data_IF_311662623623
#
_entry.id   IF_311662623623
#
_cell.length_a   1.000
_cell.length_b   1.000
_cell.length_c   1.000
_cell.angle_alpha   90.00
_cell.angle_beta   90.00
_cell.angle_gamma   90.00
#
_symmetry.space_group_name_H-M   'P 1'
#
loop_
_entity.id
_entity.type
_entity.pdbx_description
1 polymer ?
#
# COMPACT_ATOMS: atom_id res chain seq x y z
N UNK A 1 4.36 2.16 -32.64
CA UNK A 1 3.71 1.14 -31.98
C UNK A 1 4.00 1.51 -30.07
N UNK A 2 3.20 2.21 -29.87
CA UNK A 2 2.90 3.05 -28.66
C UNK A 2 1.79 2.47 -27.40
N UNK A 3 2.20 1.94 -26.77
CA UNK A 3 1.20 1.71 -25.33
C UNK A 3 1.73 1.51 -24.38
N UNK A 4 2.79 2.69 -24.19
CA UNK A 4 3.44 2.51 -22.52
C UNK A 4 2.22 2.67 -21.19
N UNK A 5 2.14 1.22 -20.49
CA UNK A 5 1.55 1.62 -19.83
C UNK A 5 0.91 2.38 -18.92
N UNK A 6 0.57 3.49 -19.20
CA UNK A 6 0.89 4.56 -17.82
C UNK A 6 -0.85 4.56 -17.45
N UNK A 7 -0.17 3.42 -16.75
CA UNK A 7 -0.92 2.97 -15.31
C UNK A 7 -0.76 3.77 -13.82
N UNK A 8 -0.48 5.33 -14.07
CA UNK A 8 -0.10 5.82 -12.84
C UNK A 8 -1.58 6.17 -12.26
N UNK A 9 -2.03 4.99 -11.39
CA UNK A 9 -2.64 4.97 -10.40
C UNK A 9 -2.41 5.99 -9.49
N UNK A 10 -3.22 7.20 -10.30
CA UNK A 10 -2.49 8.40 -8.91
C UNK A 10 -3.68 8.12 -8.02
N UNK A 11 -3.97 7.37 -6.98
CA UNK A 11 -4.86 7.41 -5.93
C UNK A 11 -4.08 7.94 -4.85
N UNK A 12 -3.87 9.01 -5.09
CA UNK A 12 -3.82 9.86 -3.83
C UNK A 12 -4.10 9.83 -2.51
N UNK A 13 -3.70 8.86 -1.81
CA UNK A 13 -4.30 8.91 -0.41
C UNK A 13 -3.82 9.87 0.16
N UNK A 14 -5.01 9.83 1.45
CA UNK A 14 -5.36 11.01 2.52
C UNK A 14 -5.23 10.39 3.43
N UNK A 15 -4.94 11.64 4.83
CA UNK A 15 -4.94 11.06 5.69
C UNK A 15 -5.99 10.46 6.77
N UNK A 16 -5.98 9.47 7.13
CA UNK A 16 -6.83 8.33 7.59
C UNK A 16 -7.12 7.49 6.25
N UNK A 17 -6.70 7.50 4.98
CA UNK A 17 -7.37 6.14 4.58
C UNK A 17 -6.39 4.90 4.91
N UNK A 18 -7.13 3.53 4.89
CA UNK A 18 -6.33 2.63 5.05
C UNK A 18 -5.79 2.14 3.74
N UNK A 19 -4.61 1.34 3.98
CA UNK A 19 -3.96 0.93 2.84
C UNK A 19 -3.41 -0.76 3.55
N UNK A 20 -3.23 -1.67 2.41
CA UNK A 20 -2.01 -2.53 2.24
C UNK A 20 -1.15 -2.32 2.03
N UNK A 21 0.16 -2.77 3.04
CA UNK A 21 1.47 -2.81 2.35
C UNK A 21 2.13 -3.94 1.80
N UNK A 22 2.58 -3.82 0.58
CA UNK A 22 2.89 -5.40 0.16
C UNK A 22 4.59 -5.13 0.31
N UNK A 23 5.09 -6.53 0.66
CA UNK A 23 6.72 -6.34 1.01
C UNK A 23 6.99 -7.15 0.30
N UNK A 24 7.73 -6.54 -0.71
CA UNK A 24 8.61 -7.82 -2.19
C UNK A 24 9.48 -8.50 -1.52
N UNK A 25 9.80 -8.66 -0.14
CA UNK A 25 11.04 -9.24 0.57
C UNK A 25 11.05 -10.82 -0.07
N UNK A 26 11.88 -11.38 -0.83
CA UNK A 26 11.72 -12.72 -1.52
C UNK A 26 13.46 -12.83 -0.09
N UNK A 27 12.89 -13.99 0.64
CA UNK A 27 14.19 -14.45 1.58
C UNK A 27 15.16 -15.48 -0.15
N UNK A 28 16.02 -15.65 0.08
CA UNK A 28 16.47 -16.43 -1.18
C UNK A 28 16.88 -17.71 -0.21
N UNK A 29 16.11 -18.61 -1.26
CA UNK A 29 16.35 -20.20 -0.14
C UNK A 29 14.87 -20.53 -0.37
N UNK A 30 13.72 -20.77 -0.50
CA UNK A 30 12.74 -21.05 -0.31
C UNK A 30 12.01 -21.58 -1.76
N UNK A 31 11.05 -21.91 -1.47
CA UNK A 31 10.27 -22.90 -2.93
C UNK A 31 9.13 -21.66 -3.40
N UNK A 32 8.64 -21.46 -4.23
CA UNK A 32 8.11 -20.47 -5.26
C UNK A 32 6.75 -20.56 -5.44
N UNK A 33 5.95 -20.76 -4.05
CA UNK A 33 4.82 -20.19 -3.93
C UNK A 33 4.51 -18.88 -3.90
N UNK A 34 3.92 -18.63 -4.53
CA UNK A 34 3.49 -17.05 -5.05
C UNK A 34 2.00 -16.84 -3.54
N UNK A 35 3.26 -15.96 -2.38
CA UNK A 35 3.07 -15.24 -0.80
C UNK A 35 3.11 -13.97 -1.34
N UNK A 36 2.06 -13.29 -1.80
CA UNK A 36 1.96 -11.91 -1.62
C UNK A 36 1.45 -11.43 -0.91
N UNK A 37 2.26 -11.52 0.22
CA UNK A 37 2.77 -11.22 2.18
C UNK A 37 2.36 -9.64 1.76
N UNK A 38 1.42 -9.42 1.93
CA UNK A 38 1.05 -7.88 2.07
C UNK A 38 0.46 -8.10 3.53
N UNK A 39 0.82 -6.62 4.25
CA UNK A 39 0.64 -6.81 5.68
C UNK A 39 -0.61 -5.86 5.99
N UNK A 40 -1.38 -6.36 6.66
CA UNK A 40 -2.31 -5.51 7.33
C UNK A 40 -2.95 -4.36 7.12
N UNK A 41 -4.14 -4.02 7.27
CA UNK A 41 -4.79 -2.18 7.06
C UNK A 41 -3.60 -1.28 8.03
N UNK A 42 -3.12 -0.74 7.08
CA UNK A 42 -2.29 0.62 7.67
C UNK A 42 -2.53 1.84 7.52
N UNK A 43 -3.02 3.18 8.16
CA UNK A 43 -3.55 4.32 8.09
C UNK A 43 -2.79 5.58 8.08
N UNK A 44 -2.99 5.92 6.44
CA UNK A 44 -1.90 6.90 6.00
C UNK A 44 -1.95 8.21 7.07
N UNK A 45 -0.94 8.54 8.00
CA UNK A 45 -0.70 9.51 9.24
C UNK A 45 -0.06 10.74 8.05
N UNK A 46 0.55 10.84 6.97
CA UNK A 46 0.98 12.05 6.58
C UNK A 46 1.57 11.73 5.28
N UNK A 47 1.11 12.17 4.47
CA UNK A 47 1.98 12.56 2.85
C UNK A 47 3.37 13.09 3.05
N UNK A 48 4.68 12.71 3.44
CA UNK A 48 5.95 13.45 3.23
C UNK A 48 6.31 13.90 2.04
N UNK A 49 6.00 13.15 0.55
CA UNK A 49 6.31 13.25 -0.57
C UNK A 49 5.21 12.89 -1.90
N UNK A 50 5.25 13.31 -2.86
CA UNK A 50 4.32 12.09 -4.16
C UNK A 50 4.70 10.89 -3.69
N UNK A 51 5.89 10.31 -3.68
CA UNK A 51 5.97 8.65 -3.53
C UNK A 51 6.45 8.57 -2.56
N UNK A 52 6.29 8.76 -1.58
CA UNK A 52 6.55 8.92 0.00
C UNK A 52 5.30 8.83 1.13
N UNK A 53 4.79 7.86 1.39
CA UNK A 53 3.63 8.16 2.51
C UNK A 53 4.45 7.93 4.07
N UNK A 54 4.15 8.46 4.81
CA UNK A 54 4.27 7.56 6.46
C UNK A 54 2.78 7.33 7.02
N UNK A 55 2.83 5.79 7.37
CA UNK A 55 1.58 5.27 7.55
C UNK A 55 1.96 4.43 8.48
N UNK A 56 1.00 4.05 9.83
CA UNK A 56 1.07 3.58 10.99
C UNK A 56 0.12 2.54 11.26
N UNK A 57 0.19 1.39 11.46
CA UNK A 57 -0.67 0.35 12.02
C UNK A 57 -1.83 0.48 12.89
N UNK A 58 -1.38 1.06 13.80
CA UNK A 58 -2.26 1.69 14.98
C UNK A 58 -2.08 2.55 15.84
N UNK A 59 -2.40 3.32 16.11
CA UNK A 59 -2.41 4.42 17.25
C UNK A 59 -0.81 4.79 17.54
N UNK A 60 -0.50 3.31 18.57
CA UNK A 60 0.08 3.11 19.66
C UNK A 60 2.08 2.67 18.79
N UNK A 61 1.29 2.09 17.42
CA UNK A 61 2.53 1.66 16.81
C UNK A 61 3.52 2.02 16.44
N UNK A 62 4.89 2.26 15.90
CA UNK A 62 5.98 3.33 15.23
C UNK A 62 5.17 3.09 13.57
N UNK A 63 5.42 4.34 13.17
CA UNK A 63 5.33 5.03 11.90
C UNK A 63 6.06 4.24 11.61
N UNK A 64 5.94 3.87 10.33
CA UNK A 64 6.74 3.49 8.87
C UNK A 64 6.40 4.16 7.64
N UNK A 65 7.70 4.47 7.03
CA UNK A 65 7.86 5.49 5.60
C UNK A 65 7.89 4.07 4.75
N UNK A 66 6.75 4.34 3.31
CA UNK A 66 6.70 3.62 2.41
C UNK A 66 6.26 4.34 1.21
N UNK A 67 7.06 3.84 0.03
CA UNK A 67 6.88 3.89 -1.16
C UNK A 67 5.64 3.73 -1.92
N UNK A 68 4.82 5.16 -2.51
CA UNK A 68 3.65 5.00 -3.43
C UNK A 68 3.58 3.59 -3.89
N UNK A 69 4.31 2.53 -4.74
CA UNK A 69 4.60 1.68 -5.37
C UNK A 69 3.80 0.50 -4.65
N UNK A 70 4.16 0.44 -2.73
CA UNK A 70 3.81 -0.57 -2.18
C UNK A 70 2.34 -0.63 -1.29
N UNK A 71 2.08 0.44 -1.57
CA UNK A 71 0.97 0.95 -1.12
C UNK A 71 -0.50 0.79 -2.15
N UNK A 72 -1.29 -0.64 -1.57
CA UNK A 72 -2.24 -0.88 -2.56
C UNK A 72 -3.56 -0.24 -1.28
N UNK A 73 -4.52 0.12 -2.06
CA UNK A 73 -5.85 0.58 -1.20
C UNK A 73 -6.15 -0.60 -0.95
N UNK A 74 -6.56 -0.66 0.70
CA UNK A 74 -7.26 -1.41 1.62
C UNK A 74 -8.81 -1.23 0.79
N UNK A 75 -9.54 -2.67 0.45
CA UNK A 75 -10.65 -2.81 -0.34
C UNK A 75 -11.59 -2.23 1.00
N UNK A 76 -11.90 -1.28 1.39
CA UNK A 76 -13.04 -0.61 1.88
C UNK A 76 -14.17 -0.88 1.19
N UNK A 77 -14.99 -2.20 1.10
CA UNK A 77 -15.74 -2.41 0.49
C UNK A 77 -16.95 -1.47 1.24
N UNK A 78 -17.04 -0.38 0.69
CA UNK A 78 -18.09 0.79 1.18
C UNK A 78 -19.14 0.05 0.19
N UNK A 79 -19.80 -1.02 1.11
CA UNK A 79 -21.04 -1.23 1.15
C UNK A 79 -21.98 -0.84 0.99
N UNK A 80 -21.67 -0.22 -0.34
CA UNK A 80 -23.02 0.50 -0.79
C UNK A 80 -24.02 -0.37 -1.70
N UNK A 81 -24.82 -1.29 -0.87
CA UNK A 81 -25.79 -1.75 -1.38
C UNK A 81 -26.79 -1.16 -1.86
N UNK A 82 -26.57 -0.88 -3.10
CA UNK A 82 -27.97 -0.46 -4.39
C UNK A 82 -28.07 -1.81 -5.38
#
# INVERSE_FOLDING_TARGET
MTHYDSGEREHHFKKGDLLSVCNPKQRRGLSTKPRQKCEGPYTVIKKLNDVVYRVQKSPNAKPKVIHFNRLEPYWTTDRNCM
#
